data_IF_649423062538
#
_entry.id   IF_649423062538
#
_cell.length_a   1.000
_cell.length_b   1.000
_cell.length_c   1.000
_cell.angle_alpha   90.00
_cell.angle_beta   90.00
_cell.angle_gamma   90.00
#
_symmetry.space_group_name_H-M   'P 1'
#
loop_
_entity.id
_entity.type
_entity.pdbx_description
1 polymer ?
#
# COMPACT_ATOMS: atom_id res chain seq x y z
N UNK A 1 3.12 18.18 -20.70
CA UNK A 1 2.15 17.30 -20.57
C UNK A 1 2.33 16.44 -19.16
N UNK A 2 0.88 16.56 -18.18
CA UNK A 2 0.79 15.73 -17.09
C UNK A 2 0.17 14.52 -17.09
N UNK A 3 0.86 13.77 -16.30
CA UNK A 3 0.08 12.46 -16.60
C UNK A 3 0.85 11.24 -16.09
N UNK A 4 0.10 10.19 -15.69
CA UNK A 4 1.09 8.84 -15.36
C UNK A 4 1.98 8.37 -16.09
N UNK A 5 3.31 8.56 -16.02
CA UNK A 5 4.08 8.02 -16.33
C UNK A 5 4.88 6.45 -16.20
N UNK A 6 4.32 5.98 -14.96
CA UNK A 6 4.98 4.93 -15.01
C UNK A 6 4.26 4.41 -13.62
N UNK A 7 4.11 3.15 -13.40
CA UNK A 7 3.08 1.91 -12.38
C UNK A 7 3.47 0.97 -12.11
N UNK A 8 3.98 0.69 -10.84
CA UNK A 8 4.07 -0.64 -10.17
C UNK A 8 3.46 -1.05 -9.25
N UNK A 9 2.99 -2.40 -8.54
CA UNK A 9 2.45 -3.54 -7.80
C UNK A 9 3.14 -4.34 -7.00
N UNK A 10 2.97 -4.34 -5.86
CA UNK A 10 3.23 -5.70 -4.80
C UNK A 10 1.99 -6.26 -4.38
N UNK A 11 2.37 -7.09 -4.65
CA UNK A 11 0.99 -8.46 -3.51
C UNK A 11 2.03 -9.46 -3.26
N UNK A 12 2.00 -9.51 -1.50
CA UNK A 12 2.28 -10.57 -1.14
C UNK A 12 2.14 -12.09 -1.59
N UNK A 13 3.26 -12.78 -1.37
CA UNK A 13 3.54 -14.02 -1.94
C UNK A 13 1.88 -14.88 -1.30
N UNK A 14 2.33 -14.69 -0.03
CA UNK A 14 1.21 -15.93 0.74
C UNK A 14 0.15 -16.27 0.47
N UNK A 15 -0.26 -17.12 0.32
CA UNK A 15 -1.88 -17.07 -0.06
C UNK A 15 -2.71 -17.84 1.27
N UNK A 16 -3.80 -17.56 1.51
CA UNK A 16 -4.32 -18.27 2.73
C UNK A 16 -6.45 -18.98 1.97
N UNK A 17 -6.22 -19.86 2.19
CA UNK A 17 -7.36 -20.57 1.36
C UNK A 17 -8.88 -19.88 2.29
N UNK A 18 -9.27 -19.28 1.55
CA UNK A 18 -10.79 -19.01 2.32
C UNK A 18 -11.48 -20.17 2.71
N UNK A 19 -11.79 -21.26 2.51
CA UNK A 19 -12.23 -22.71 2.99
C UNK A 19 -11.43 -22.96 4.23
N UNK A 20 -10.54 -23.07 4.50
CA UNK A 20 -9.51 -22.92 5.55
C UNK A 20 -10.15 -21.72 6.62
N UNK A 21 -10.12 -20.87 6.27
CA UNK A 21 -10.77 -19.78 7.00
C UNK A 21 -12.32 -20.01 7.54
N UNK A 22 -12.91 -20.62 6.54
CA UNK A 22 -14.45 -20.83 7.22
C UNK A 22 -14.61 -21.50 7.89
N UNK A 23 -13.73 -23.02 7.54
CA UNK A 23 -13.98 -24.44 8.80
C UNK A 23 -12.95 -24.10 9.91
N UNK A 24 -12.66 -22.95 9.83
CA UNK A 24 -11.82 -22.93 12.27
C UNK A 24 -12.85 -22.43 12.07
N UNK A 25 -13.86 -21.18 11.58
CA UNK A 25 -14.39 -20.65 12.27
C UNK A 25 -16.13 -20.39 11.87
N UNK A 26 -16.57 -21.80 11.67
CA UNK A 26 -17.98 -22.05 10.97
C UNK A 26 -18.78 -22.24 12.21
N UNK A 27 -18.42 -22.89 13.14
CA UNK A 27 -18.99 -22.85 14.69
C UNK A 27 -19.09 -21.66 15.11
N UNK A 28 -18.28 -20.83 14.95
CA UNK A 28 -18.94 -19.24 15.07
C UNK A 28 -19.98 -18.28 14.84
N UNK A 29 -19.58 -18.96 13.23
CA UNK A 29 -20.31 -17.66 12.25
C UNK A 29 -20.82 -18.46 10.91
N UNK A 30 -21.58 -19.64 10.66
CA UNK A 30 -21.78 -20.33 9.58
C UNK A 30 -21.98 -19.64 8.32
N UNK A 31 -22.30 -18.32 8.19
CA UNK A 31 -22.27 -17.44 6.76
C UNK A 31 -21.21 -17.08 6.46
N UNK A 32 -20.00 -17.28 7.48
CA UNK A 32 -18.53 -17.25 6.31
C UNK A 32 -18.58 -18.67 5.41
N UNK A 33 -19.25 -19.37 5.68
CA UNK A 33 -19.30 -20.72 4.75
C UNK A 33 -19.72 -20.31 2.64
N UNK A 34 -20.49 -19.25 2.99
CA UNK A 34 -21.16 -18.46 1.76
C UNK A 34 -19.63 -17.86 0.94
N UNK A 35 -18.84 -17.33 1.64
CA UNK A 35 -17.85 -16.68 1.68
C UNK A 35 -16.15 -17.17 0.66
N UNK A 36 -16.37 -18.94 1.38
CA UNK A 36 -15.51 -19.45 1.60
C UNK A 36 -14.58 -20.07 -0.38
N UNK A 37 -15.11 -18.86 -0.82
CA UNK A 37 -14.78 -19.51 -2.28
C UNK A 37 -12.66 -19.05 -2.69
N UNK A 38 -12.12 -19.18 -3.27
CA UNK A 38 -10.96 -18.83 -3.70
C UNK A 38 -9.48 -18.65 -2.42
N UNK A 39 -8.61 -17.68 -2.75
CA UNK A 39 -7.69 -17.63 -1.62
C UNK A 39 -7.73 -15.73 -1.88
N UNK A 40 -7.02 -15.44 -0.34
CA UNK A 40 -6.61 -14.24 -0.10
C UNK A 40 -4.91 -14.14 -0.30
N UNK A 41 -4.16 -13.01 -0.70
CA UNK A 41 -2.89 -12.20 -0.25
C UNK A 41 -3.07 -12.10 1.22
N UNK A 42 -1.88 -12.81 2.04
CA UNK A 42 -1.73 -12.17 3.53
C UNK A 42 -0.21 -11.93 3.68
N UNK A 43 0.49 -11.49 4.34
CA UNK A 43 1.18 -10.72 4.72
C UNK A 43 2.02 -11.29 5.57
N UNK A 44 3.41 -11.28 4.90
CA UNK A 44 4.04 -12.48 6.12
C UNK A 44 4.30 -11.37 7.49
N UNK A 45 5.46 -12.55 8.42
CA UNK A 45 5.67 -11.78 9.46
C UNK A 45 6.43 -10.55 9.12
N UNK A 46 7.70 -10.28 8.42
CA UNK A 46 7.88 -9.16 8.29
C UNK A 46 7.77 -8.19 7.33
N UNK A 47 6.46 -8.35 6.44
CA UNK A 47 5.60 -7.59 5.51
C UNK A 47 4.91 -6.39 6.77
N UNK A 48 5.13 -5.32 6.15
CA UNK A 48 4.11 -4.29 6.94
C UNK A 48 3.77 -3.01 5.55
N UNK A 49 3.09 -1.97 6.11
CA UNK A 49 2.60 -0.75 4.66
C UNK A 49 3.94 -0.34 4.35
N UNK A 50 5.18 -0.29 5.01
CA UNK A 50 6.31 0.59 4.53
C UNK A 50 7.12 -0.48 3.32
N UNK A 51 7.57 -1.99 3.95
CA UNK A 51 8.05 -2.72 3.23
C UNK A 51 7.36 -2.98 1.77
N UNK A 52 6.30 -3.38 1.99
CA UNK A 52 5.10 -3.08 0.31
C UNK A 52 4.86 -2.18 -0.15
N UNK A 53 5.11 -0.88 0.42
CA UNK A 53 5.19 0.34 -0.44
C UNK A 53 6.80 0.45 -1.40
N UNK A 54 8.11 -0.06 -0.61
CA UNK A 54 9.08 -0.05 -1.07
C UNK A 54 8.97 -1.15 -2.19
N UNK A 55 8.51 -1.93 -1.84
CA UNK A 55 8.73 -3.06 -3.38
C UNK A 55 7.88 -2.65 -3.92
N UNK A 56 6.35 -2.24 -4.33
CA UNK A 56 6.06 -1.33 -4.77
C UNK A 56 6.76 -0.38 -5.96
N UNK A 57 6.74 0.64 -5.04
CA UNK A 57 7.80 1.44 -5.31
C UNK A 57 9.67 1.51 -6.45
N UNK A 58 9.89 0.09 -6.33
CA UNK A 58 10.96 -0.23 -6.59
C UNK A 58 10.64 -1.09 -8.49
N UNK A 59 9.51 -2.05 -8.27
CA UNK A 59 8.91 -2.16 -9.51
C UNK A 59 8.69 -1.02 -10.54
N UNK A 60 7.83 0.28 -9.64
CA UNK A 60 7.74 1.13 -10.73
C UNK A 60 8.54 1.83 -10.99
N UNK A 61 10.10 2.48 -10.24
CA UNK A 61 11.54 2.78 -10.68
C UNK A 61 11.79 1.95 -11.28
N UNK A 62 11.79 0.93 -11.88
CA UNK A 62 13.03 -0.21 -12.58
C UNK A 62 12.81 0.27 -13.83
N UNK A 63 12.53 1.07 -14.24
CA UNK A 63 12.61 1.71 -15.77
C UNK A 63 13.02 3.42 -15.70
N UNK A 64 12.56 4.32 -14.70
CA UNK A 64 12.80 5.59 -14.15
C UNK A 64 14.42 5.86 -12.97
N UNK A 65 14.53 6.86 -13.49
CA UNK A 65 16.01 7.39 -12.74
C UNK A 65 15.14 7.68 -10.91
N UNK A 66 15.77 7.58 -10.02
CA UNK A 66 15.63 7.98 -8.28
C UNK A 66 15.51 9.07 -8.49
N UNK A 67 17.03 9.58 -9.53
CA UNK A 67 17.20 11.16 -9.19
C UNK A 67 16.57 12.33 -9.40
N UNK A 68 14.96 11.45 -10.43
CA UNK A 68 14.43 12.28 -10.86
C UNK A 68 12.79 12.64 -9.88
N UNK A 69 12.89 12.27 -9.10
CA UNK A 69 11.99 12.33 -8.23
C UNK A 69 12.21 13.30 -7.40
N UNK A 70 10.90 14.23 -6.97
CA UNK A 70 11.12 15.71 -6.52
C UNK A 70 10.20 15.48 -4.84
N UNK A 71 9.54 14.82 -5.41
CA UNK A 71 8.50 14.53 -4.34
C UNK A 71 7.96 12.88 -4.15
N UNK A 72 7.76 12.13 -2.91
CA UNK A 72 7.30 11.34 -2.74
C UNK A 72 5.84 11.79 -1.51
N UNK A 73 4.68 10.96 -1.91
CA UNK A 73 3.17 11.27 -1.23
C UNK A 73 3.14 9.44 -0.99
N UNK A 74 3.20 8.86 0.29
CA UNK A 74 2.94 7.58 0.58
C UNK A 74 1.20 7.86 1.82
N UNK A 75 0.55 7.25 0.57
CA UNK A 75 -0.89 7.40 1.44
C UNK A 75 -1.52 5.86 1.66
N UNK A 76 -1.58 5.76 2.87
CA UNK A 76 -2.06 4.85 4.06
C UNK A 76 -3.27 4.87 5.03
N UNK A 77 -3.89 4.27 5.34
CA UNK A 77 -4.53 4.37 6.93
C UNK A 77 -4.13 3.57 8.12
N UNK A 78 -2.93 2.34 7.87
CA UNK A 78 -2.57 1.76 8.44
C UNK A 78 -0.86 2.17 8.70
N UNK A 79 -0.63 3.24 8.92
CA UNK A 79 0.87 3.73 8.97
C UNK A 79 1.29 3.08 10.50
N UNK A 80 2.75 2.21 10.07
CA UNK A 80 3.35 1.92 11.71
C UNK A 80 3.85 2.90 12.53
N UNK A 81 4.32 3.74 11.74
CA UNK A 81 4.54 5.06 12.93
C UNK A 81 3.50 6.23 13.34
N UNK A 82 3.56 6.45 14.30
CA UNK A 82 2.93 7.67 14.42
C UNK A 82 3.63 8.87 15.27
N UNK A 83 5.07 8.31 15.07
CA UNK A 83 5.80 9.60 15.89
C UNK A 83 6.64 9.98 14.81
N UNK A 84 6.75 8.79 13.57
CA UNK A 84 7.60 9.93 12.75
C UNK A 84 6.82 9.83 11.33
N UNK A 85 7.37 10.87 9.61
CA UNK A 85 7.07 10.19 8.74
C UNK A 85 7.18 9.08 8.49
N UNK A 86 6.69 8.75 7.76
CA UNK A 86 6.66 6.99 7.28
C UNK A 86 7.51 7.22 5.84
N UNK A 87 6.52 8.12 4.94
CA UNK A 87 7.31 8.42 3.77
C UNK A 87 8.65 8.87 3.63
N UNK A 88 9.08 9.35 4.49
CA UNK A 88 10.93 9.20 4.54
C UNK A 88 11.70 8.25 5.03
N UNK A 89 11.33 6.86 5.77
CA UNK A 89 11.73 5.88 5.97
C UNK A 89 11.38 4.84 4.41
N UNK A 90 10.39 5.12 3.58
CA UNK A 90 10.60 4.63 2.26
C UNK A 90 11.38 5.47 1.39
N UNK A 91 11.24 6.89 1.21
CA UNK A 91 12.63 7.55 0.52
C UNK A 91 13.76 7.11 0.36
N UNK A 92 14.22 7.13 2.09
CA UNK A 92 15.51 6.38 2.53
C UNK A 92 16.06 5.00 1.99
N UNK A 93 14.76 4.02 2.02
CA UNK A 93 14.95 2.52 1.88
C UNK A 93 15.26 2.70 -0.15
N UNK A 94 14.66 3.79 -0.78
CA UNK A 94 15.01 3.60 -1.93
C UNK A 94 15.70 4.25 -2.64
N UNK A 95 16.65 4.46 -1.78
CA UNK A 95 17.82 5.96 -2.02
C UNK A 95 17.45 7.19 -2.39
N UNK A 96 16.43 7.69 -2.62
CA UNK A 96 15.97 9.19 -2.78
C UNK A 96 16.95 9.88 -2.67
N UNK A 97 16.89 11.13 -3.28
CA UNK A 97 17.64 12.37 -2.26
C UNK A 97 17.06 12.96 -1.49
N UNK A 98 17.89 13.23 -0.42
CA UNK A 98 17.37 14.12 1.02
C UNK A 98 17.05 15.36 1.07
N UNK A 99 16.68 15.95 -0.04
CA UNK A 99 16.06 17.10 -0.13
C UNK A 99 14.68 16.94 -1.01
N UNK A 100 14.19 15.63 -0.83
CA UNK A 100 12.86 15.74 -2.03
C UNK A 100 12.17 16.06 -1.01
N UNK A 101 10.61 16.81 -1.22
CA UNK A 101 9.51 16.66 -0.65
C UNK A 101 8.64 15.25 -0.20
N UNK A 102 8.47 15.16 1.77
CA UNK A 102 7.97 14.05 1.63
C UNK A 102 6.33 13.90 2.46
N UNK A 103 5.11 13.05 2.23
CA UNK A 103 3.91 13.61 2.85
C UNK A 103 3.34 12.12 2.68
N UNK A 104 2.84 11.68 4.21
CA UNK A 104 2.36 11.27 4.63
C UNK A 104 0.55 11.62 4.47
N UNK A 105 -0.25 10.93 4.20
CA UNK A 105 -1.73 11.39 3.84
C UNK A 105 -2.58 9.72 4.04
N UNK A 106 -3.42 9.91 5.10
CA UNK A 106 -3.85 8.88 5.72
C UNK A 106 -5.42 9.64 5.68
N UNK A 107 -6.24 8.50 7.00
CA UNK A 107 -7.31 8.96 7.31
C UNK A 107 -8.67 8.73 6.38
N UNK A 108 -8.21 8.32 5.60
CA UNK A 108 -9.12 7.94 4.56
C UNK A 108 -8.68 7.18 3.11
N UNK A 109 -9.88 5.90 3.29
CA UNK A 109 -9.37 4.76 1.95
C UNK A 109 -9.22 5.66 0.74
N UNK A 110 -9.56 6.67 0.69
CA UNK A 110 -9.40 7.56 -0.53
C UNK A 110 -8.27 8.45 -0.95
N UNK A 111 -7.03 8.39 0.11
CA UNK A 111 -6.38 9.10 0.20
C UNK A 111 -5.55 9.25 -0.81
N UNK A 112 -5.22 8.12 -1.62
CA UNK A 112 -4.39 7.95 -2.41
C UNK A 112 -5.09 8.22 -3.74
N UNK A 113 -6.55 7.99 -4.23
CA UNK A 113 -7.18 8.66 -5.34
C UNK A 113 -7.05 10.13 -5.17
N UNK A 114 -7.52 10.92 -3.84
CA UNK A 114 -7.48 12.39 -3.74
C UNK A 114 -6.05 13.09 -3.74
N UNK A 115 -5.20 12.34 -3.50
CA UNK A 115 -3.82 12.87 -4.00
C UNK A 115 -3.38 12.77 -5.11
N UNK A 116 -3.56 11.23 -5.93
CA UNK A 116 -3.88 11.31 -7.83
C UNK A 116 -4.37 12.63 -8.54
N UNK A 117 -5.38 13.00 -7.78
CA UNK A 117 -6.35 14.18 -8.75
C UNK A 117 -5.74 15.46 -8.42
N UNK A 118 -5.40 15.62 -6.99
CA UNK A 118 -4.49 16.75 -6.66
C UNK A 118 -2.71 16.83 -7.38
N UNK A 119 -2.68 16.07 -7.65
CA UNK A 119 -1.02 15.68 -7.89
C UNK A 119 -1.29 16.61 -9.84
N UNK A 120 -2.20 15.72 -10.61
CA UNK A 120 -2.94 16.03 -11.74
C UNK A 120 -3.17 17.33 -12.35
N UNK A 121 -4.41 18.03 -11.11
CA UNK A 121 -4.71 19.17 -11.18
C UNK A 121 -3.83 20.11 -10.97
N UNK A 122 -2.40 19.89 -9.90
CA UNK A 122 -1.53 20.79 -9.45
C UNK A 122 -1.02 21.61 -10.75
N UNK A 123 -0.64 21.31 -11.62
CA UNK A 123 0.38 21.82 -12.68
C UNK A 123 1.79 21.81 -12.55
N UNK A 124 2.26 20.70 -11.14
CA UNK A 124 3.53 20.61 -11.01
C UNK A 124 4.12 20.17 -12.13
N UNK A 125 5.24 20.78 -12.90
CA UNK A 125 6.07 19.58 -13.67
C UNK A 125 7.52 19.11 -13.75
N UNK A 126 7.29 18.89 -12.13
CA UNK A 126 8.48 18.07 -11.29
C UNK A 126 7.51 16.41 -11.18
N UNK A 127 8.32 15.51 -11.65
CA UNK A 127 8.21 14.23 -10.96
C UNK A 127 7.92 13.82 -9.56
N UNK A 128 7.17 13.24 -9.38
CA UNK A 128 6.48 12.78 -8.29
C UNK A 128 6.13 10.94 -7.62
N UNK A 129 6.03 10.59 -7.05
CA UNK A 129 6.18 9.34 -6.28
C UNK A 129 4.41 9.41 -5.53
N UNK A 130 3.70 8.53 -6.33
CA UNK A 130 2.83 8.62 -5.41
C UNK A 130 2.61 7.43 -4.94
N UNK A 131 2.52 6.27 -3.39
CA UNK A 131 2.67 5.31 -2.83
C UNK A 131 1.30 4.96 -2.23
N UNK A 132 0.19 3.84 -2.63
CA UNK A 132 -0.73 3.67 -1.98
C UNK A 132 -0.34 1.88 -1.47
N UNK A 133 -0.18 2.05 -0.26
CA UNK A 133 -0.03 1.11 0.66
C UNK A 133 -0.65 0.49 1.87
N UNK A 134 -0.78 -0.40 2.38
CA UNK A 134 -2.14 -0.98 3.31
C UNK A 134 -1.85 -2.49 4.42
N UNK A 135 -2.03 -2.65 5.23
CA UNK A 135 -1.65 -3.44 5.67
C UNK A 135 -2.41 -3.73 7.25
N UNK A 136 -3.75 -4.44 5.90
CA UNK A 136 -4.89 -4.07 7.00
C UNK A 136 -4.83 -5.89 8.51
N UNK A 137 -5.29 -5.69 9.26
CA UNK A 137 -5.08 -7.16 10.05
C UNK A 137 -6.80 -6.95 10.45
N UNK A 138 -7.42 -8.21 9.79
CA UNK A 138 -9.10 -8.77 10.15
C UNK A 138 -8.59 -9.44 11.51
N UNK A 139 -9.82 -9.33 12.16
CA UNK A 139 -9.91 -9.97 13.19
C UNK A 139 -10.41 -11.35 12.86
N UNK A 140 -10.12 -12.26 13.66
CA UNK A 140 -10.35 -13.86 12.97
C UNK A 140 -12.05 -14.06 13.59
N UNK A 141 -12.28 -15.12 12.55
CA UNK A 141 -13.67 -15.33 12.63
C UNK A 141 -14.99 -13.80 11.81
N UNK A 142 -13.76 -12.68 11.55
CA UNK A 142 -15.28 -11.75 10.67
C UNK A 142 -15.18 -11.48 9.54
N UNK A 143 -15.85 -11.84 8.78
CA UNK A 143 -15.73 -10.86 7.74
C UNK A 143 -15.34 -10.34 6.80
N UNK A 144 -14.24 -9.42 7.70
CA UNK A 144 -13.14 -8.94 6.51
C UNK A 144 -11.97 -9.86 6.57
N UNK A 145 -12.03 -10.99 7.44
CA UNK A 145 -10.97 -11.87 7.01
C UNK A 145 -11.31 -12.73 5.84
N UNK A 146 -12.20 -12.86 5.36
CA UNK A 146 -12.50 -13.56 4.23
C UNK A 146 -12.77 -12.71 3.09
N UNK A 147 -12.18 -11.68 3.16
CA UNK A 147 -11.97 -10.56 2.08
C UNK A 147 -10.87 -10.22 1.68
#
# INVERSE_FOLDING_TARGET
MIGVSAHGVYVPRARLNKKSIAMANSWFDASLNSLAKGERAICNWDEDTITMAVEAAKNCLASSSPEEIKSLYLASTTFPFTDRQNSVVVGEALNLQSNIRTMDIGASQRSATSSLISLLESGVESDALLISSEHRRSKAGSRSEML
#
